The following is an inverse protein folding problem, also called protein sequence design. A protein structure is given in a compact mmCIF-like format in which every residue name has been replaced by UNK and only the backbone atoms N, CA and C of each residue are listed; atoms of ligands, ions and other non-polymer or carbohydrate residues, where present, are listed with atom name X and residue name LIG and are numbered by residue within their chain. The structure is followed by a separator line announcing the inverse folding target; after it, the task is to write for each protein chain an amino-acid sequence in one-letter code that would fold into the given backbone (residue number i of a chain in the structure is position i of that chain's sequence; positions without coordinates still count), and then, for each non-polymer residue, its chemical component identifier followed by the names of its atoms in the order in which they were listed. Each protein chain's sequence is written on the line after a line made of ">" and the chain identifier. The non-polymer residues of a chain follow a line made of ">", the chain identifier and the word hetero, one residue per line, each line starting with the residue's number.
data_IF_051299023210
#
_entry.id   IF_051299023210
#
_cell.length_a   1.000
_cell.length_b   1.000
_cell.length_c   1.000
_cell.angle_alpha   90.00
_cell.angle_beta   90.00
_cell.angle_gamma   90.00
#
_symmetry.space_group_name_H-M   'P 1'
#
loop_
_entity.id
_entity.type
_entity.pdbx_description
1 polymer ?
#
# COMPACT_ATOMS: atom_id res chain seq x y z
N UNK A 1 5.83 0.07 -15.27
CA UNK A 1 7.52 -0.47 -14.27
C UNK A 1 8.69 0.19 -15.40
N UNK A 2 9.01 -0.53 -16.30
CA UNK A 2 10.01 -0.17 -17.53
C UNK A 2 9.91 1.09 -17.59
N UNK A 3 9.27 1.96 -18.39
CA UNK A 3 9.55 3.04 -18.90
C UNK A 3 10.08 4.28 -17.59
N UNK A 4 9.49 3.90 -15.99
CA UNK A 4 10.08 4.97 -14.95
C UNK A 4 11.62 4.07 -14.60
N UNK A 5 12.16 3.14 -15.41
CA UNK A 5 13.72 2.80 -15.63
C UNK A 5 14.44 3.51 -16.28
N UNK A 6 13.91 4.21 -17.19
CA UNK A 6 14.59 5.28 -18.44
C UNK A 6 15.63 5.90 -17.89
N UNK A 7 16.94 6.29 -17.86
CA UNK A 7 17.89 6.67 -17.11
C UNK A 7 17.21 8.53 -16.17
N UNK A 8 16.57 8.85 -17.44
CA UNK A 8 16.11 10.28 -17.58
C UNK A 8 15.04 10.44 -16.50
N UNK A 9 13.98 9.70 -16.72
CA UNK A 9 12.73 9.56 -15.57
C UNK A 9 13.52 8.66 -14.35
N UNK A 10 14.38 8.06 -14.10
CA UNK A 10 14.74 7.38 -12.58
C UNK A 10 15.69 8.87 -11.87
N UNK A 11 16.64 8.63 -12.80
CA UNK A 11 17.57 10.28 -12.27
C UNK A 11 16.11 11.49 -11.64
N UNK A 12 15.30 12.05 -12.54
CA UNK A 12 13.93 13.07 -11.98
C UNK A 12 13.03 12.57 -10.90
N UNK A 13 13.30 11.07 -10.43
CA UNK A 13 12.24 10.44 -9.91
C UNK A 13 13.24 10.65 -8.00
N UNK A 14 14.30 9.94 -8.45
CA UNK A 14 15.49 9.92 -7.64
C UNK A 14 15.81 11.48 -6.85
N UNK A 15 15.71 12.22 -7.71
CA UNK A 15 15.86 13.69 -7.76
C UNK A 15 14.98 14.53 -7.07
N UNK A 16 13.88 14.50 -7.19
CA UNK A 16 12.28 14.56 -6.54
C UNK A 16 12.34 13.87 -4.97
N UNK A 17 12.91 12.56 -4.95
CA UNK A 17 12.68 12.23 -3.64
C UNK A 17 13.61 12.35 -2.70
N UNK A 18 14.67 13.22 -2.95
CA UNK A 18 16.59 12.93 -2.17
C UNK A 18 16.76 14.38 -1.57
N UNK A 19 16.21 15.11 -2.85
CA UNK A 19 16.81 16.64 -3.31
C UNK A 19 15.61 17.62 -3.28
N UNK A 20 14.79 17.34 -3.45
CA UNK A 20 13.54 18.15 -3.65
C UNK A 20 12.08 18.21 -2.63
N UNK A 21 12.54 17.45 -1.58
CA UNK A 21 11.46 16.97 -0.73
C UNK A 21 10.01 16.32 -1.38
N UNK A 22 10.31 16.12 -2.43
CA UNK A 22 9.04 15.59 -2.89
C UNK A 22 8.41 14.49 -1.97
N UNK A 23 7.26 13.70 -2.57
CA UNK A 23 6.32 12.82 -2.17
C UNK A 23 6.13 11.96 -3.26
N UNK A 24 5.92 10.63 -3.31
CA UNK A 24 5.25 9.69 -4.35
C UNK A 24 4.60 8.96 -3.88
N UNK A 25 3.20 8.39 -3.95
CA UNK A 25 1.86 7.86 -4.00
C UNK A 25 1.31 6.84 -5.15
N UNK A 26 1.57 5.48 -4.74
CA UNK A 26 1.19 4.30 -5.57
C UNK A 26 -0.30 3.92 -5.17
N UNK A 27 -1.11 3.67 -6.05
CA UNK A 27 -2.36 3.31 -5.31
C UNK A 27 -2.71 2.24 -6.57
N UNK A 28 -3.14 0.92 -6.00
CA UNK A 28 -3.39 -0.73 -6.86
C UNK A 28 -2.17 -0.48 -7.66
N UNK A 29 -2.29 -0.56 -9.57
CA UNK A 29 -1.32 -0.73 -9.89
C UNK A 29 0.13 0.07 -10.23
N UNK A 30 -0.47 1.26 -9.44
CA UNK A 30 0.82 2.48 -8.97
C UNK A 30 1.83 1.60 -8.00
N UNK A 31 0.85 0.70 -6.99
CA UNK A 31 1.66 0.14 -5.80
C UNK A 31 2.91 -0.86 -6.23
N UNK A 32 2.18 -1.66 -7.40
CA UNK A 32 2.59 -2.70 -8.32
C UNK A 32 3.45 -2.05 -8.52
N UNK A 33 3.64 -1.17 -8.94
CA UNK A 33 5.05 -0.26 -10.08
C UNK A 33 6.28 0.22 -9.23
N UNK A 34 6.08 0.76 -8.13
CA UNK A 34 6.40 0.99 -6.78
C UNK A 34 7.44 0.03 -6.46
N UNK A 35 7.03 -0.86 -6.08
CA UNK A 35 7.72 -2.68 -5.52
C UNK A 35 8.69 -2.95 -6.77
N UNK A 36 7.52 -3.07 -7.78
CA UNK A 36 8.17 -3.62 -8.75
C UNK A 36 10.33 -2.84 -9.16
N UNK A 37 9.90 -1.12 -8.29
CA UNK A 37 10.94 -0.37 -9.22
C UNK A 37 11.97 -0.54 -8.00
N UNK A 38 11.39 -1.18 -6.77
CA UNK A 38 12.56 -0.94 -5.33
C UNK A 38 11.93 0.52 -4.36
N UNK A 39 11.32 1.39 -5.16
CA UNK A 39 10.31 2.35 -4.39
C UNK A 39 9.93 1.72 -2.98
N UNK A 40 9.29 0.99 -3.18
CA UNK A 40 9.04 0.51 -1.73
C UNK A 40 9.00 -1.00 -1.51
N UNK A 41 10.26 -1.45 -0.70
CA UNK A 41 10.07 -0.90 0.87
C UNK A 41 11.44 -0.04 0.82
N UNK A 42 12.41 0.14 -0.33
CA UNK A 42 13.60 0.95 0.03
C UNK A 42 13.88 2.14 -0.50
N UNK A 43 12.69 3.04 -1.22
CA UNK A 43 13.06 4.24 -1.39
C UNK A 43 13.69 4.59 -2.25
N UNK A 44 14.64 3.79 -3.27
CA UNK A 44 15.10 4.05 -4.20
C UNK A 44 14.91 3.23 -5.35
N UNK A 45 15.17 3.60 -6.65
CA UNK A 45 15.38 2.52 -8.11
C UNK A 45 16.21 1.29 -7.82
N UNK A 46 15.80 0.27 -7.41
CA UNK A 46 16.93 -0.98 -8.01
C UNK A 46 16.37 -2.17 -8.44
N UNK A 47 17.41 -3.13 -8.90
CA UNK A 47 16.92 -4.39 -8.76
C UNK A 47 16.43 -4.86 -7.94
N UNK A 48 15.26 -6.06 -8.36
CA UNK A 48 14.32 -6.85 -7.40
C UNK A 48 14.95 -8.47 -7.99
N UNK A 49 14.77 -9.15 -6.51
CA UNK A 49 15.06 -10.37 -6.73
C UNK A 49 14.16 -11.20 -5.55
N UNK A 50 14.27 -12.44 -5.51
CA UNK A 50 13.80 -13.33 -4.85
C UNK A 50 13.64 -12.91 -2.76
N UNK A 51 14.29 -12.36 -2.98
CA UNK A 51 14.79 -12.05 -1.16
C UNK A 51 13.80 -10.58 -0.88
N UNK A 52 13.43 -10.09 -2.12
CA UNK A 52 12.78 -8.89 -1.82
C UNK A 52 10.99 -9.01 -2.04
N UNK A 53 10.24 -8.28 -1.30
CA UNK A 53 8.59 -8.18 -1.19
C UNK A 53 8.22 -7.78 -2.65
N UNK A 54 7.02 -8.62 -2.95
CA UNK A 54 6.27 -8.33 -4.30
C UNK A 54 5.13 -8.42 -4.10
N UNK A 55 4.20 -7.91 -4.88
CA UNK A 55 3.03 -8.17 -5.15
C UNK A 55 2.47 -9.97 -6.73
N UNK A 56 1.60 -10.21 -5.81
CA UNK A 56 1.14 -11.05 -6.88
C UNK A 56 -0.44 -11.44 -7.17
N UNK A 57 -0.99 -12.73 -8.04
CA UNK A 57 -2.17 -12.91 -8.04
C UNK A 57 -2.69 -13.07 -6.77
N UNK A 58 -4.46 -12.41 -6.72
CA UNK A 58 -4.98 -13.15 -5.29
C UNK A 58 -4.91 -14.60 -4.94
N UNK A 59 -4.95 -14.90 -3.78
CA UNK A 59 -4.94 -16.33 -3.17
C UNK A 59 -6.21 -17.00 -4.31
N UNK A 60 -7.26 -16.51 -4.60
CA UNK A 60 -8.62 -17.52 -5.13
C UNK A 60 -8.32 -17.09 -7.26
N UNK A 61 -7.08 -16.55 -7.18
CA UNK A 61 -6.95 -16.51 -8.62
C UNK A 61 -7.75 -15.99 -9.57
N UNK A 62 -8.73 -14.65 -9.27
CA UNK A 62 -9.36 -13.94 -10.13
C UNK A 62 -9.36 -12.46 -9.56
N UNK A 63 -10.20 -11.76 -10.52
CA UNK A 63 -10.48 -10.53 -9.52
C UNK A 63 -10.91 -10.02 -8.87
N UNK A 64 -11.16 -9.20 -7.64
CA UNK A 64 -11.84 -8.66 -6.34
C UNK A 64 -12.02 -7.46 -6.94
N UNK A 65 -13.23 -6.90 -6.66
CA UNK A 65 -14.05 -6.08 -6.46
C UNK A 65 -15.14 -5.75 -5.52
N UNK A 66 -14.70 -5.05 -4.49
CA UNK A 66 -15.63 -4.85 -2.91
C UNK A 66 -14.88 -3.73 -2.32
N UNK A 67 -15.77 -3.44 -1.28
CA UNK A 67 -14.98 -2.48 -0.07
C UNK A 67 -14.16 -3.67 0.67
N UNK A 68 -13.64 -2.83 1.61
CA UNK A 68 -12.55 -3.98 2.42
C UNK A 68 -12.47 -2.44 3.50
N UNK A 69 -12.26 -2.90 4.97
CA UNK A 69 -11.41 -2.53 5.85
C UNK A 69 -10.47 -2.35 6.47
N UNK A 70 -9.49 -1.11 6.30
CA UNK A 70 -8.30 -1.13 6.68
C UNK A 70 -8.22 -0.57 8.18
N UNK A 71 -6.73 -0.76 8.70
CA UNK A 71 -6.51 0.14 9.95
C UNK A 71 -5.40 0.84 9.47
N UNK A 72 -5.10 1.96 10.29
CA UNK A 72 -3.68 2.60 9.49
C UNK A 72 -2.90 1.99 11.09
N UNK A 73 -1.71 1.18 10.46
CA UNK A 73 -0.71 0.36 11.11
C UNK A 73 0.51 1.18 12.03
N UNK A 74 0.98 1.75 10.23
CA UNK A 74 2.07 3.04 11.34
C UNK A 74 1.36 4.38 10.37
N UNK A 75 1.83 5.43 11.15
CA UNK A 75 2.45 6.82 10.47
C UNK A 75 3.48 7.78 10.24
N UNK A 76 4.45 6.69 9.96
CA UNK A 76 5.78 6.70 10.08
C UNK A 76 6.05 7.72 8.43
N UNK A 77 5.20 8.33 8.04
CA UNK A 77 4.76 8.89 6.90
C UNK A 77 4.32 10.32 7.17
N UNK A 78 4.66 11.33 6.38
CA UNK A 78 4.40 12.57 5.75
C UNK A 78 2.60 12.09 5.37
N UNK A 79 2.26 11.15 4.16
CA UNK A 79 1.38 11.16 3.69
C UNK A 79 0.04 10.82 5.14
N UNK A 80 0.55 10.62 6.79
CA UNK A 80 -0.16 9.97 7.57
C UNK A 80 -0.09 11.47 8.76
N UNK A 81 -0.34 12.82 8.19
CA UNK A 81 -0.06 13.72 9.05
C UNK A 81 -1.25 14.00 9.73
N UNK A 82 -2.42 13.28 9.27
CA UNK A 82 -4.05 13.70 9.28
C UNK A 82 -4.95 12.17 10.01
N UNK A 83 -3.70 11.25 10.00
CA UNK A 83 -4.10 10.03 10.20
C UNK A 83 -3.47 9.59 12.00
N UNK A 84 -4.46 8.61 12.39
CA UNK A 84 -3.69 7.82 13.65
C UNK A 84 -3.89 6.59 13.98
N UNK A 85 -2.78 6.04 14.42
CA UNK A 85 -2.64 4.74 14.30
C UNK A 85 -3.64 3.59 15.20
N UNK A 86 -4.84 3.57 14.24
CA UNK A 86 -5.77 2.44 14.90
C UNK A 86 -7.41 3.00 13.95
N UNK A 87 -6.58 4.05 13.63
CA UNK A 87 -7.83 4.61 12.25
C UNK A 87 -8.50 3.63 11.34
N UNK A 88 -9.66 3.42 11.18
CA UNK A 88 -10.44 2.66 10.87
C UNK A 88 -10.77 3.09 9.25
N UNK A 89 -10.84 2.55 8.12
CA UNK A 89 -11.14 2.99 6.60
C UNK A 89 -12.10 1.98 6.01
N UNK A 90 -13.08 2.10 5.42
CA UNK A 90 -13.50 1.25 4.22
C UNK A 90 -13.74 1.73 2.85
N UNK A 91 -13.00 1.25 2.14
CA UNK A 91 -12.23 1.51 0.97
C UNK A 91 -12.16 0.51 -0.06
N UNK A 92 -12.54 1.04 -1.62
CA UNK A 92 -12.86 -0.34 -2.37
C UNK A 92 -11.30 -0.32 -2.81
N UNK A 93 -11.48 -1.70 -3.20
CA UNK A 93 -10.36 -2.33 -3.82
C UNK A 93 -10.81 -3.11 -5.07
N UNK A 94 -10.14 -2.94 -6.69
CA UNK A 94 -9.96 -3.64 -7.59
C UNK A 94 -8.98 -4.15 -8.45
N UNK A 95 -8.57 -5.30 -7.95
CA UNK A 95 -7.39 -5.74 -8.62
C UNK A 95 -7.46 -7.59 -8.90
N UNK A 96 -6.71 -8.33 -9.86
CA UNK A 96 -5.82 -9.57 -9.91
C UNK A 96 -5.29 -9.66 -9.02
N UNK A 97 -4.13 -9.05 -9.15
CA UNK A 97 -2.88 -9.06 -8.38
C UNK A 97 -2.60 -8.04 -7.57
N UNK A 98 -3.38 -8.16 -6.12
CA UNK A 98 -2.95 -7.61 -4.90
C UNK A 98 -2.52 -7.76 -3.61
N UNK A 99 -1.77 -9.26 -4.38
CA UNK A 99 -1.27 -10.07 -2.93
C UNK A 99 0.31 -9.77 -2.07
N UNK A 100 0.10 -8.88 -1.62
CA UNK A 100 1.86 -8.63 -1.14
C UNK A 100 2.30 -9.75 -0.24
N UNK A 101 3.21 -10.03 -0.71
CA UNK A 101 4.28 -11.43 -0.25
C UNK A 101 5.21 -10.61 0.02
N UNK A 102 6.22 -11.47 0.92
CA UNK A 102 7.46 -11.03 1.66
C UNK A 102 8.56 -12.48 2.30
N UNK A 103 9.66 -12.52 1.74
CA UNK A 103 9.92 -13.50 2.70
C UNK A 103 10.40 -13.12 4.04
N UNK A 104 10.86 -14.03 4.84
CA UNK A 104 10.36 -13.50 6.47
C UNK A 104 11.06 -12.67 6.97
N UNK A 105 12.79 -12.20 6.43
CA UNK A 105 13.40 -11.55 6.43
C UNK A 105 12.91 -10.23 6.46
N UNK A 106 12.43 -9.95 5.10
CA UNK A 106 12.23 -8.79 4.56
C UNK A 106 10.52 -8.26 5.35
N UNK A 107 9.52 -9.36 5.88
CA UNK A 107 8.78 -8.86 6.20
C UNK A 107 9.21 -8.06 8.16
N UNK A 108 9.74 -9.08 8.75
CA UNK A 108 10.59 -8.62 9.87
C UNK A 108 11.07 -7.47 10.01
N UNK A 109 11.73 -7.18 8.95
CA UNK A 109 12.12 -5.93 9.04
C UNK A 109 11.22 -4.84 8.29
N UNK A 110 10.34 -4.67 7.73
CA UNK A 110 9.13 -4.14 7.31
C UNK A 110 8.40 -3.58 8.53
N UNK A 111 8.31 -4.51 9.39
CA UNK A 111 7.20 -4.56 10.71
C UNK A 111 8.43 -3.39 11.99
N UNK A 112 9.55 -3.98 12.09
CA UNK A 112 10.23 -3.47 12.74
C UNK A 112 10.74 -1.99 12.46
N UNK A 113 10.91 -1.55 10.97
CA UNK A 113 11.06 0.09 10.64
C UNK A 113 9.58 0.40 11.20
N UNK A 114 8.40 -0.09 11.08
CA UNK A 114 7.13 0.68 10.85
C UNK A 114 6.61 1.44 9.47
N UNK A 115 7.37 0.54 9.06
CA UNK A 115 6.88 0.58 7.10
C UNK A 115 5.35 -0.11 7.08
N UNK A 116 5.01 -1.09 7.80
CA UNK A 116 3.89 -0.89 7.67
C UNK A 116 2.61 -0.11 7.90
N UNK A 117 2.11 0.44 6.33
CA UNK A 117 1.40 1.77 6.66
C UNK A 117 -0.18 1.08 6.88
N UNK A 118 -0.66 -0.24 6.50
CA UNK A 118 -2.49 -0.26 6.56
C UNK A 118 -2.26 -1.50 6.19
N UNK A 119 -3.42 -1.96 6.95
CA UNK A 119 -3.76 -3.40 6.91
C UNK A 119 -5.08 -4.13 7.20
N UNK A 120 -5.41 -4.52 6.79
CA UNK A 120 -6.88 -5.15 6.41
C UNK A 120 -7.27 -6.03 7.89
N UNK A 121 -8.84 -5.81 7.88
CA UNK A 121 -8.74 -5.76 9.37
C UNK A 121 -10.43 -6.22 9.29
N UNK A 122 -10.63 -7.22 10.14
CA UNK A 122 -12.15 -8.00 10.59
C UNK A 122 -13.12 -6.97 11.18
N UNK A 123 -14.00 -7.43 11.36
CA UNK A 123 -15.67 -6.75 11.97
C UNK A 123 -15.29 -6.13 12.72
N UNK A 124 -14.28 -6.59 13.82
CA UNK A 124 -13.65 -6.00 15.52
C UNK A 124 -12.27 -5.12 15.44
N UNK A 125 -12.16 -5.00 14.01
CA UNK A 125 -10.98 -4.10 13.57
C UNK A 125 -9.43 -4.45 14.16
N UNK A 126 -9.42 -5.59 14.02
CA UNK A 126 -8.05 -6.59 14.19
C UNK A 126 -7.72 -7.23 12.82
N UNK A 127 -6.02 -6.94 12.59
CA UNK A 127 -5.49 -7.30 11.35
C UNK A 127 -5.98 -8.80 11.40
N UNK A 128 -6.00 -9.37 9.92
CA UNK A 128 -6.74 -10.75 9.69
C UNK A 128 -6.08 -11.20 8.59
N UNK A 129 -6.12 -12.62 8.34
CA UNK A 129 -5.56 -13.31 7.78
C UNK A 129 -6.63 -14.27 6.66
N UNK A 130 -8.05 -13.90 7.58
CA UNK A 130 -9.18 -14.37 6.71
C UNK A 130 -9.67 -14.01 5.90
N UNK A 131 -9.88 -14.74 4.23
CA UNK A 131 -10.43 -14.47 3.07
C UNK A 131 -11.65 -14.04 2.71
N UNK A 132 -12.37 -13.27 3.99
CA UNK A 132 -13.52 -13.04 4.14
C UNK A 132 -13.36 -11.56 4.49
N UNK A 133 -12.24 -11.03 5.05
CA UNK A 133 -11.53 -9.77 5.08
C UNK A 133 -10.65 -9.31 4.64
N UNK A 134 -9.36 -10.40 4.35
CA UNK A 134 -8.22 -10.02 3.27
C UNK A 134 -8.24 -10.74 2.31
N UNK A 135 -9.18 -10.51 1.34
CA UNK A 135 -9.40 -10.81 0.25
C UNK A 135 -8.05 -11.51 -1.56
N UNK A 136 -7.32 -10.84 -1.05
CA UNK A 136 -6.32 -10.67 -1.84
C UNK A 136 -5.01 -12.37 -1.24
N UNK A 137 -5.49 -12.20 0.00
CA UNK A 137 -4.54 -13.10 0.89
C UNK A 137 -3.00 -12.29 1.39
N UNK A 138 -2.86 -11.20 1.97
CA UNK A 138 -1.58 -10.90 1.67
C UNK A 138 -1.00 -10.87 3.10
N UNK A 139 0.50 -11.29 3.25
CA UNK A 139 0.70 -11.82 4.21
C UNK A 139 0.69 -10.42 5.04
N UNK A 140 0.55 -10.72 6.72
CA UNK A 140 0.34 -10.37 8.03
C UNK A 140 -0.74 -9.01 7.24
N UNK A 141 -1.90 -9.62 6.68
CA UNK A 141 -3.25 -9.04 6.08
C UNK A 141 -2.33 -7.25 5.68
N UNK A 142 -1.21 -6.85 4.81
CA UNK A 142 -0.78 -5.86 4.55
C UNK A 142 -1.14 -5.02 3.23
N UNK A 143 -2.03 -4.31 3.70
CA UNK A 143 -2.73 -3.47 2.38
C UNK A 143 -1.81 -1.94 1.53
N UNK A 144 -1.11 -1.41 2.49
CA UNK A 144 -0.02 -0.59 2.18
C UNK A 144 1.61 -0.85 2.94
N UNK A 145 2.49 -0.22 2.09
CA UNK A 145 3.61 0.10 3.14
C UNK A 145 4.28 1.41 2.56
N UNK A 146 5.71 1.99 3.08
CA UNK A 146 6.07 2.99 3.05
C UNK A 146 7.45 2.71 2.79
N UNK A 147 8.32 3.49 2.11
CA UNK A 147 10.05 3.45 1.89
C UNK A 147 10.33 4.03 3.26
N UNK A 148 11.51 3.82 4.00
CA UNK A 148 11.79 4.06 4.91
C UNK A 148 11.87 5.40 5.50
N UNK A 149 11.93 6.43 4.82
CA UNK A 149 11.91 7.58 4.97
C UNK A 149 10.35 8.10 5.06
N UNK A 150 9.72 7.49 4.65
CA UNK A 150 7.97 7.48 4.39
C UNK A 150 7.77 8.27 3.09
N UNK A 151 8.19 8.74 2.59
CA UNK A 151 8.04 9.84 0.85
C UNK A 151 7.52 8.86 0.52
N UNK A 152 7.83 7.61 -0.10
CA UNK A 152 6.90 6.84 -0.87
C UNK A 152 5.59 6.23 0.00
N UNK A 153 4.51 6.54 -0.81
CA UNK A 153 3.61 4.84 0.10
C UNK A 153 2.99 3.93 -1.23
N UNK A 154 3.00 3.20 -0.96
CA UNK A 154 2.18 2.34 -1.92
C UNK A 154 0.86 1.53 -1.31
N UNK A 155 -0.07 1.22 -1.61
CA UNK A 155 -1.15 0.56 -1.20
C UNK A 155 -2.35 0.11 -2.28
N UNK A 156 -2.89 -0.81 -2.12
CA UNK A 156 -4.15 -1.67 -3.06
C UNK A 156 -5.28 -0.72 -2.92
N UNK A 157 -5.54 -0.11 -2.08
CA UNK A 157 -7.33 0.26 -1.75
C UNK A 157 -7.34 1.52 -2.36
N UNK A 158 -8.48 1.81 -3.22
CA UNK A 158 -8.38 3.17 -4.09
C UNK A 158 -9.16 4.70 -3.43
N UNK A 159 -7.92 5.33 -2.26
CA UNK A 159 -9.16 5.85 -1.62
C UNK A 159 -9.52 7.41 -2.31
N UNK A 160 -9.60 7.67 -3.07
CA UNK A 160 -9.82 8.23 -4.55
C UNK A 160 -11.08 7.96 -5.29
N UNK A 161 -11.52 6.98 -4.69
CA UNK A 161 -12.77 6.67 -5.67
C UNK A 161 -14.27 6.82 -4.58
N UNK A 162 -14.05 8.30 -4.02
CA UNK A 162 -14.91 8.38 -2.96
C UNK A 162 -15.53 9.84 -3.69
N UNK A 163 -17.16 9.98 -3.14
CA UNK A 163 -18.10 11.07 -3.50
C UNK A 163 -19.30 11.24 -2.40
N UNK A 164 -19.93 12.43 -3.01
CA UNK A 164 -21.68 12.25 -2.07
C UNK A 164 -22.15 11.22 -2.18
N UNK A 165 -22.10 10.42 -3.32
CA UNK A 165 -23.21 9.46 -4.08
C UNK A 165 -22.62 7.71 -4.26
N UNK A 166 -21.33 7.99 -3.73
CA UNK A 166 -20.35 6.73 -4.47
C UNK A 166 -20.64 5.97 -2.57
N UNK A 167 -20.49 4.84 -2.56
CA UNK A 167 -20.49 3.79 -1.18
C UNK A 167 -21.69 4.01 -0.37
N UNK A 168 -22.96 4.78 -0.90
CA UNK A 168 -23.61 4.95 0.25
C UNK A 168 -24.26 4.17 1.24
N UNK A 169 -24.22 2.54 0.14
CA UNK A 169 -24.85 1.67 1.26
C UNK A 169 -23.72 0.88 1.76
N UNK A 170 -22.38 1.33 2.01
CA UNK A 170 -21.68 0.67 2.15
C UNK A 170 -21.47 1.38 3.50
N UNK A 171 -21.35 0.59 5.20
CA UNK A 171 -20.83 1.31 5.88
C UNK A 171 -19.52 1.71 6.24
N UNK A 172 -19.27 2.46 7.35
CA UNK A 172 -17.87 2.61 7.68
C UNK A 172 -17.49 4.07 7.10
N UNK A 173 -16.59 4.50 7.78
CA UNK A 173 -15.57 5.13 7.16
C UNK A 173 -15.00 5.63 5.90
N UNK A 174 -15.18 6.21 4.81
CA UNK A 174 -14.71 6.06 3.21
C UNK A 174 -13.55 7.43 3.09
N UNK A 175 -13.30 8.03 3.86
CA UNK A 175 -12.55 9.10 3.98
C UNK A 175 -10.98 8.86 5.13
N UNK A 176 -10.22 8.62 4.09
CA UNK A 176 -8.57 8.57 4.49
C UNK A 176 -8.07 9.49 4.01
N UNK A 177 -7.24 10.91 4.68
CA UNK A 177 -6.99 11.86 4.66
C UNK A 177 -5.58 11.91 4.16
N UNK A 178 -4.98 11.72 3.07
CA UNK A 178 -3.80 11.15 2.81
C UNK A 178 -3.59 12.25 1.86
N UNK A 179 -4.88 13.32 1.65
CA UNK A 179 -4.31 14.49 0.40
C UNK A 179 -4.80 15.24 1.04
N UNK A 180 -4.35 15.74 2.46
CA UNK A 180 -4.88 16.86 3.27
C UNK A 180 -3.61 17.30 4.29
#
# INVERSE_FOLDING_TARGET
>A
ASFLRSPALADAIMDLLKHRDGLMLGICNGFQALVKLGLVPYGEIRDMDETCPTLTYNLIGRHQSRYVTTRVASVNSPWMLKSRVGDLHTIPISHGEGRFVAPKAALESLIANGQVATQYVDAAGQPTMDIAFNPNGSIAAIEGIFSPDGRVMGKMGHLERRGQYVGVNIPGNKHQPLFE
#
